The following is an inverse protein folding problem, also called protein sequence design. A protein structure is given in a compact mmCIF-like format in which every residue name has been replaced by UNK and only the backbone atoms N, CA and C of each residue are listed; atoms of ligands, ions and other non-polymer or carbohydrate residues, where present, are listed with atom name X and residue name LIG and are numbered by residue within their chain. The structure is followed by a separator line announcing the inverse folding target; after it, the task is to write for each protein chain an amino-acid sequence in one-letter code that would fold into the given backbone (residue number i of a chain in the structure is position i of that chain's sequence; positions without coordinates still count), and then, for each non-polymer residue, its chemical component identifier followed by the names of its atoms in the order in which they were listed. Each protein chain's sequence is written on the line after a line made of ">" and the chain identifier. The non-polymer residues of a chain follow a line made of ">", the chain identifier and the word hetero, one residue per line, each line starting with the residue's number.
data_IF_558057214106
#
_entry.id   IF_558057214106
#
_cell.length_a   1.000
_cell.length_b   1.000
_cell.length_c   1.000
_cell.angle_alpha   90.00
_cell.angle_beta   90.00
_cell.angle_gamma   90.00
#
_symmetry.space_group_name_H-M   'P 1'
#
loop_
_entity.id
_entity.type
_entity.pdbx_description
1 polymer ?
#
# COMPACT_ATOMS: atom_id res chain seq x y z
N UNK A 1 -1.74 -7.35 -13.99
CA UNK A 1 -2.64 -6.91 -12.61
C UNK A 1 -1.99 -6.20 -10.99
N UNK A 2 -1.13 -5.84 -11.42
CA UNK A 2 -0.87 -4.86 -9.56
C UNK A 2 -1.03 -3.56 -9.76
N UNK A 3 -1.96 -2.85 -8.93
CA UNK A 3 -2.44 -1.25 -9.09
C UNK A 3 -2.75 -1.43 -7.79
N UNK A 4 -3.94 -2.32 -7.82
CA UNK A 4 -4.90 -1.85 -6.57
C UNK A 4 -4.29 -2.70 -4.95
N UNK A 5 -3.11 -2.98 -4.68
CA UNK A 5 -1.71 -3.44 -3.87
C UNK A 5 -1.11 -2.18 -3.39
N UNK A 6 -0.91 -1.50 -3.45
CA UNK A 6 -0.47 -0.47 -3.44
C UNK A 6 -0.47 0.73 -2.50
N UNK A 7 -1.95 1.25 -2.38
CA UNK A 7 -2.32 1.78 -1.43
C UNK A 7 -2.24 1.62 -0.33
N UNK A 8 -2.33 0.53 -0.08
CA UNK A 8 -2.23 0.09 1.75
C UNK A 8 -1.25 0.12 2.39
N UNK A 9 -0.49 0.99 1.96
CA UNK A 9 0.94 0.86 2.65
C UNK A 9 1.46 2.18 3.35
N UNK A 10 0.58 3.52 2.92
CA UNK A 10 1.43 4.81 3.33
C UNK A 10 0.71 5.36 4.36
N UNK A 11 0.25 4.79 5.40
CA UNK A 11 0.36 5.49 6.79
C UNK A 11 0.32 4.11 7.79
N UNK A 12 1.23 4.02 8.64
CA UNK A 12 1.13 3.56 9.81
C UNK A 12 1.67 4.09 11.23
N UNK A 13 1.49 5.31 11.84
CA UNK A 13 2.03 6.12 12.74
C UNK A 13 0.73 6.11 13.89
N UNK A 14 1.17 5.33 15.77
CA UNK A 14 0.14 5.03 16.45
C UNK A 14 -0.95 6.85 16.05
N UNK A 15 -2.44 6.37 15.78
CA UNK A 15 -3.46 7.75 17.01
C UNK A 15 -3.84 7.02 18.10
N UNK A 16 -3.07 7.19 18.48
CA UNK A 16 -3.68 7.06 20.38
C UNK A 16 -4.80 8.55 20.32
N UNK A 17 -5.45 7.76 20.27
CA UNK A 17 -6.82 9.03 20.16
C UNK A 17 -7.16 9.33 19.29
N UNK A 18 -7.99 8.87 18.24
CA UNK A 18 -9.32 8.92 17.34
C UNK A 18 -10.25 9.23 18.13
N UNK A 19 -10.90 10.39 18.02
CA UNK A 19 -12.55 10.22 18.70
C UNK A 19 -13.43 9.85 17.05
N UNK A 20 -13.98 8.68 17.33
CA UNK A 20 -15.28 8.54 16.69
C UNK A 20 -15.90 9.86 15.74
N UNK A 21 -15.91 9.27 14.42
CA UNK A 21 -16.34 10.10 13.57
C UNK A 21 -17.66 10.59 13.63
N UNK A 22 -17.80 12.27 13.42
CA UNK A 22 -19.42 12.43 13.70
C UNK A 22 -20.18 11.98 12.86
N UNK A 23 -21.16 11.83 13.04
CA UNK A 23 -21.96 10.93 12.46
C UNK A 23 -22.56 11.28 10.94
N UNK A 24 -21.88 12.41 10.49
CA UNK A 24 -22.42 13.29 9.25
C UNK A 24 -21.11 13.77 8.44
N UNK A 25 -20.16 13.36 9.01
CA UNK A 25 -18.86 14.09 8.32
C UNK A 25 -18.76 13.71 6.64
N UNK A 26 -18.51 14.54 5.83
CA UNK A 26 -18.75 14.48 4.51
C UNK A 26 -17.79 14.00 3.76
N UNK A 27 -18.19 12.70 2.89
CA UNK A 27 -17.23 12.24 2.27
C UNK A 27 -16.60 13.38 1.14
N UNK A 28 -15.13 12.76 0.95
CA UNK A 28 -14.22 13.77 0.02
C UNK A 28 -13.71 12.60 -0.66
N UNK A 29 -13.59 13.42 -1.65
CA UNK A 29 -12.56 12.26 -3.07
C UNK A 29 -11.05 12.74 -2.39
N UNK A 30 -10.20 12.65 -1.97
CA UNK A 30 -8.49 12.90 -1.91
C UNK A 30 -8.08 12.09 -3.21
N UNK A 31 -7.38 13.11 -4.04
CA UNK A 31 -6.85 12.92 -4.97
C UNK A 31 -4.89 12.98 -4.78
N UNK A 32 -4.49 11.83 -5.06
CA UNK A 32 -3.06 11.85 -4.21
C UNK A 32 -2.27 11.86 -5.53
N UNK A 33 -1.20 12.85 -4.88
CA UNK A 33 0.47 12.81 -5.84
C UNK A 33 1.21 11.19 -6.25
N UNK A 34 0.59 9.97 -5.74
CA UNK A 34 0.85 9.01 -6.42
C UNK A 34 -0.18 8.76 -7.49
N UNK A 35 -1.25 9.36 -8.07
CA UNK A 35 -2.15 9.14 -9.07
C UNK A 35 -3.61 8.34 -8.84
N UNK A 36 -3.58 8.37 -7.40
CA UNK A 36 -4.38 7.31 -6.64
C UNK A 36 -5.21 7.83 -6.07
N UNK A 37 -6.75 7.29 -6.28
CA UNK A 37 -7.99 8.24 -5.68
C UNK A 37 -8.50 7.73 -4.03
N UNK A 38 -8.94 8.41 -3.59
CA UNK A 38 -9.56 7.94 -1.86
C UNK A 38 -10.54 8.66 -1.59
N UNK A 39 -11.69 7.82 -1.90
CA UNK A 39 -13.02 8.24 -1.50
C UNK A 39 -13.30 8.07 0.29
N UNK A 40 -13.26 9.11 0.70
CA UNK A 40 -12.92 9.06 2.44
C UNK A 40 -13.76 10.21 3.23
N UNK A 41 -14.07 9.99 4.49
CA UNK A 41 -14.72 11.24 5.21
C UNK A 41 -13.10 11.04 6.36
N UNK A 42 -13.33 12.62 6.24
CA UNK A 42 -12.14 13.12 6.91
C UNK A 42 -12.70 13.88 8.69
N UNK A 43 -11.66 13.09 9.32
CA UNK A 43 -12.33 13.05 10.47
C UNK A 43 -11.29 14.27 11.27
N UNK A 44 -10.12 14.63 10.96
CA UNK A 44 -9.16 15.71 11.67
C UNK A 44 -8.53 16.10 10.61
N UNK A 45 -7.81 17.41 10.92
CA UNK A 45 -6.63 17.90 10.39
C UNK A 45 -5.64 18.54 11.33
N UNK A 46 -4.16 18.25 11.27
CA UNK A 46 -3.63 18.80 12.07
C UNK A 46 -1.95 18.41 12.03
N UNK A 47 -1.24 19.14 12.22
CA UNK A 47 0.20 18.93 12.42
C UNK A 47 0.40 19.15 10.54
N UNK A 48 -0.25 19.58 9.51
CA UNK A 48 -0.08 19.19 8.07
C UNK A 48 -0.34 17.51 8.14
N UNK A 49 -1.32 16.95 8.85
CA UNK A 49 -1.46 15.60 8.71
C UNK A 49 -2.88 15.55 8.57
N UNK A 50 -3.59 14.67 7.41
CA UNK A 50 -5.08 14.45 7.05
C UNK A 50 -5.31 13.30 7.92
N UNK A 51 -6.48 13.50 8.50
CA UNK A 51 -6.91 11.93 9.34
C UNK A 51 -8.11 11.81 8.92
N UNK A 52 -8.70 10.82 8.06
CA UNK A 52 -9.82 10.20 7.86
C UNK A 52 -10.15 8.77 7.72
N UNK A 53 -11.38 8.43 7.67
CA UNK A 53 -12.06 6.96 7.33
C UNK A 53 -12.00 6.66 5.98
N UNK A 54 -11.65 5.39 5.11
CA UNK A 54 -11.79 4.72 4.37
C UNK A 54 -12.30 3.56 4.29
N UNK A 55 -14.04 3.34 3.89
CA UNK A 55 -14.67 2.17 4.36
C UNK A 55 -14.56 0.94 5.46
N UNK A 56 -14.64 2.35 6.88
CA UNK A 56 -14.17 1.90 7.99
C UNK A 56 -13.34 1.82 8.64
N UNK A 57 -12.40 2.09 7.83
CA UNK A 57 -10.20 2.22 8.55
C UNK A 57 -10.03 3.26 8.72
N UNK A 58 -9.85 3.70 10.14
CA UNK A 58 -8.53 5.24 9.98
C UNK A 58 -7.26 5.23 9.17
N UNK A 59 -7.60 5.65 8.24
CA UNK A 59 -6.05 6.61 7.74
C UNK A 59 -5.46 7.62 8.08
N UNK A 60 -4.47 7.87 8.03
CA UNK A 60 -3.25 9.14 7.98
C UNK A 60 -2.88 9.41 7.02
N UNK A 61 -2.82 10.69 6.22
CA UNK A 61 -2.46 10.76 5.32
C UNK A 61 -1.64 12.49 5.25
N UNK A 62 -0.14 12.53 4.83
CA UNK A 62 0.32 13.84 4.81
C UNK A 62 -0.52 14.61 3.40
N UNK A 63 -0.94 16.38 4.42
CA UNK A 63 -1.14 16.76 3.31
C UNK A 63 -0.80 17.34 2.17
N UNK A 64 0.50 17.26 2.09
CA UNK A 64 1.25 17.27 0.89
C UNK A 64 1.16 16.17 -0.38
N UNK A 65 0.84 15.06 0.23
CA UNK A 65 0.24 13.86 -0.78
C UNK A 65 -0.71 14.21 -1.28
N UNK A 66 -2.11 15.22 -0.92
CA UNK A 66 -3.18 15.52 -1.47
C UNK A 66 -2.85 16.75 -2.43
N UNK A 67 -3.27 16.26 -3.65
CA UNK A 67 -3.05 16.84 -4.92
C UNK A 67 -4.22 17.88 -5.21
N UNK A 68 -5.67 17.49 -4.77
CA UNK A 68 -6.54 17.52 -4.96
C UNK A 68 -7.44 17.27 -4.06
N UNK A 69 -8.84 17.72 -3.37
CA UNK A 69 -9.95 17.65 -2.92
C UNK A 69 -11.27 17.95 -3.51
N UNK A 70 -11.62 17.35 -3.57
CA UNK A 70 -13.04 17.17 -4.33
C UNK A 70 -14.43 16.29 -3.75
N UNK A 71 -15.66 17.41 -3.44
CA UNK A 71 -16.80 17.49 -2.58
C UNK A 71 -17.25 16.07 -3.74
N UNK A 72 -18.27 15.18 -2.47
CA UNK A 72 -18.79 14.07 -3.39
C UNK A 72 -19.73 14.55 -4.50
N UNK A 73 -20.46 16.24 -4.83
CA UNK A 73 -21.64 16.64 -5.07
C UNK A 73 -20.35 16.91 -6.74
N UNK A 74 -19.10 16.87 -6.73
CA UNK A 74 -18.48 17.70 -7.62
C UNK A 74 -17.67 16.25 -8.45
N UNK A 75 -17.82 15.25 -7.24
CA UNK A 75 -17.73 13.83 -8.47
C UNK A 75 -17.63 13.62 -9.92
N UNK A 76 -19.00 14.00 -10.13
CA UNK A 76 -19.63 14.09 -11.31
C UNK A 76 -18.60 14.38 -12.01
N UNK A 77 -18.40 15.75 -12.02
CA UNK A 77 -17.55 16.81 -12.82
C UNK A 77 -16.24 16.90 -13.66
N UNK A 78 -15.70 16.42 -11.99
CA UNK A 78 -14.41 15.58 -11.99
C UNK A 78 -13.82 14.18 -12.97
N UNK A 79 -14.75 13.27 -12.84
CA UNK A 79 -14.89 12.44 -13.79
C UNK A 79 -14.73 12.91 -15.55
N UNK A 80 -16.02 13.57 -15.31
CA UNK A 80 -15.94 14.10 -16.84
C UNK A 80 -14.66 14.76 -17.66
N UNK A 81 -14.23 15.72 -16.54
CA UNK A 81 -13.30 16.24 -16.65
C UNK A 81 -11.65 15.65 -17.12
N UNK A 82 -11.47 14.49 -16.13
CA UNK A 82 -10.58 13.13 -16.64
C UNK A 82 -10.80 12.62 -17.71
N UNK A 83 -12.12 12.08 -18.27
CA UNK A 83 -12.08 11.47 -19.64
C UNK A 83 -11.53 12.21 -20.45
N UNK A 84 -11.79 13.64 -20.65
CA UNK A 84 -11.30 14.18 -21.54
C UNK A 84 -9.94 14.74 -21.73
N UNK A 85 -8.90 14.10 -20.56
CA UNK A 85 -7.27 13.79 -20.37
C UNK A 85 -6.88 12.46 -20.49
N UNK A 86 -7.90 11.35 -20.84
CA UNK A 86 -7.18 10.47 -20.63
C UNK A 86 -6.71 10.25 -22.09
N UNK A 87 -5.08 9.41 -21.99
CA UNK A 87 -4.59 9.45 -22.91
C UNK A 87 -4.03 7.87 -23.46
N UNK A 88 -4.71 7.05 -22.26
CA UNK A 88 -3.95 5.86 -22.41
C UNK A 88 -5.17 4.70 -21.42
N UNK A 89 -4.79 3.38 -21.82
CA UNK A 89 -5.34 2.23 -21.65
C UNK A 89 -5.78 2.15 -19.55
N UNK A 90 -4.52 2.71 -18.96
CA UNK A 90 -4.56 2.16 -17.69
C UNK A 90 -5.56 3.84 -17.00
N UNK A 91 -5.46 4.77 -17.65
CA UNK A 91 -6.21 6.14 -16.94
C UNK A 91 -7.68 5.80 -17.38
N UNK A 92 -7.57 4.85 -18.46
CA UNK A 92 -9.40 4.40 -18.24
C UNK A 92 -9.45 3.57 -17.43
N UNK A 93 -9.06 2.96 -16.99
CA UNK A 93 -8.96 1.52 -15.67
C UNK A 93 -8.71 2.19 -14.82
N UNK A 94 -8.48 3.43 -14.18
CA UNK A 94 -8.17 4.39 -12.84
C UNK A 94 -9.75 4.56 -12.71
N UNK A 95 -9.86 5.49 -13.81
CA UNK A 95 -11.81 6.02 -13.93
C UNK A 95 -12.69 5.23 -13.75
N UNK A 96 -12.54 4.11 -14.68
CA UNK A 96 -13.30 2.72 -14.01
C UNK A 96 -13.77 2.65 -12.71
N UNK A 97 -12.28 2.04 -11.74
CA UNK A 97 -12.33 1.82 -10.77
C UNK A 97 -12.89 2.85 -10.13
N UNK A 98 -12.91 3.95 -10.51
CA UNK A 98 -13.09 5.24 -9.35
C UNK A 98 -14.74 5.51 -9.58
N UNK A 99 -15.43 5.17 -10.60
CA UNK A 99 -16.51 4.67 -10.91
C UNK A 99 -17.43 3.62 -9.82
N UNK A 100 -16.64 2.51 -10.10
CA UNK A 100 -17.46 2.03 -9.36
C UNK A 100 -17.00 1.98 -7.46
N UNK A 101 -16.46 2.96 -6.75
CA UNK A 101 -16.13 3.02 -5.80
C UNK A 101 -17.37 4.27 -5.22
N UNK A 102 -17.76 5.19 -6.26
CA UNK A 102 -18.60 5.89 -6.56
C UNK A 102 -20.33 5.61 -6.78
N UNK A 103 -19.75 4.22 -7.14
CA UNK A 103 -21.50 3.47 -7.26
C UNK A 103 -22.50 3.80 -8.73
N UNK A 104 -21.18 4.29 -9.85
CA UNK A 104 -21.71 4.72 -11.12
C UNK A 104 -21.51 3.72 -11.54
N UNK A 105 -21.94 2.27 -12.14
CA UNK A 105 -21.68 1.18 -12.82
C UNK A 105 -21.64 1.14 -14.00
N UNK A 106 -22.09 2.29 -14.99
CA UNK A 106 -22.64 2.19 -16.17
C UNK A 106 -21.64 3.56 -17.10
N UNK A 107 -20.83 3.87 -15.93
CA UNK A 107 -19.75 4.88 -16.41
C UNK A 107 -18.47 3.94 -16.08
N UNK A 108 -18.61 2.85 -15.20
CA UNK A 108 -17.14 2.29 -15.04
C UNK A 108 -17.20 1.18 -16.52
N UNK A 109 -18.38 1.07 -16.91
CA UNK A 109 -18.74 -0.04 -18.34
C UNK A 109 -18.14 0.57 -19.50
N UNK A 110 -18.35 1.90 -19.52
CA UNK A 110 -18.20 2.70 -20.59
C UNK A 110 -16.55 3.04 -20.90
N UNK A 111 -15.82 2.80 -19.39
CA UNK A 111 -14.39 3.01 -19.63
C UNK A 111 -13.53 1.51 -19.85
N UNK A 112 -13.98 1.11 -18.94
CA UNK A 112 -13.92 -0.50 -19.54
C UNK A 112 -13.37 -0.61 -20.77
N UNK A 113 -14.78 -0.59 -21.70
CA UNK A 113 -14.53 -0.48 -23.25
C UNK A 113 -13.46 0.55 -23.73
N UNK A 114 -13.37 1.43 -23.20
CA UNK A 114 -12.63 2.82 -23.75
C UNK A 114 -11.13 2.34 -23.59
N UNK A 115 -11.04 1.31 -22.47
CA UNK A 115 -9.23 0.56 -21.79
C UNK A 115 -9.33 -0.56 -23.21
N UNK A 116 -10.25 -1.23 -23.42
CA UNK A 116 -10.27 -2.12 -24.66
C UNK A 116 -9.78 -1.91 -25.82
N UNK A 117 -10.09 -0.72 -26.26
CA UNK A 117 -9.96 -0.03 -28.00
C UNK A 117 -8.41 0.78 -27.28
N UNK A 118 -8.01 0.86 -26.32
CA UNK A 118 -6.72 1.90 -26.65
C UNK A 118 -5.69 0.17 -26.58
N UNK A 119 -6.06 -1.00 -25.91
CA UNK A 119 -5.33 -2.16 -25.84
C UNK A 119 -5.27 -2.59 -27.56
N UNK A 120 -6.21 -2.77 -28.14
CA UNK A 120 -6.33 -2.86 -29.28
C UNK A 120 -6.02 -2.59 -30.66
N UNK A 121 -5.75 -1.43 -30.71
CA UNK A 121 -5.55 0.25 -31.18
C UNK A 121 -4.50 1.01 -30.99
N UNK A 122 -3.50 0.98 -30.17
CA UNK A 122 -3.41 2.58 -29.55
C UNK A 122 -3.11 4.13 -30.51
N UNK A 123 -2.96 3.76 -31.84
CA UNK A 123 -3.25 4.66 -32.10
C UNK A 123 -4.13 5.24 -32.90
N UNK A 124 -4.75 4.24 -33.13
CA UNK A 124 -6.75 5.44 -33.12
C UNK A 124 -6.88 5.86 -32.21
N UNK A 125 -7.10 4.85 -31.03
CA UNK A 125 -7.99 5.24 -29.45
C UNK A 125 -7.48 7.11 -29.31
N UNK A 126 -6.33 7.18 -29.15
CA UNK A 126 -6.08 8.73 -29.24
C UNK A 126 -6.40 10.01 -29.95
N UNK A 127 -6.75 9.12 -31.24
CA UNK A 127 -7.67 10.19 -31.99
C UNK A 127 -9.00 10.33 -31.83
N UNK A 128 -9.66 8.57 -31.19
CA UNK A 128 -11.13 9.14 -31.21
C UNK A 128 -11.39 9.83 -29.78
N UNK A 129 -10.24 10.03 -28.57
CA UNK A 129 -10.98 11.31 -27.78
C UNK A 129 -11.11 12.53 -28.80
N UNK A 130 -9.97 12.79 -29.31
CA UNK A 130 -10.10 14.03 -30.30
C UNK A 130 -11.16 14.14 -30.94
N UNK A 131 -11.28 13.27 -31.77
CA UNK A 131 -12.67 13.38 -32.56
C UNK A 131 -14.13 13.56 -31.88
N UNK A 132 -14.13 13.75 -30.41
CA UNK A 132 -15.50 14.21 -30.23
C UNK A 132 -15.50 15.63 -29.32
N UNK A 133 -14.60 16.22 -29.38
CA UNK A 133 -14.08 17.65 -29.06
C UNK A 133 -14.84 18.64 -30.59
N UNK A 134 -14.59 17.94 -31.62
CA UNK A 134 -14.93 18.77 -32.91
C UNK A 134 -15.93 18.92 -33.97
N UNK A 135 -17.04 18.14 -33.24
CA UNK A 135 -17.94 17.72 -34.10
C UNK A 135 -19.61 18.74 -33.91
N UNK A 136 -18.58 19.98 -33.13
CA UNK A 136 -19.81 21.05 -33.47
C UNK A 136 -19.52 22.21 -32.74
N UNK A 137 -18.58 23.45 -32.96
CA UNK A 137 -19.64 23.98 -34.71
C UNK A 137 -18.41 25.00 -35.61
N UNK A 138 -18.52 25.19 -36.94
CA UNK A 138 -17.61 25.97 -37.83
C UNK A 138 -18.38 26.99 -37.11
N UNK A 139 -17.75 28.41 -37.56
CA UNK A 139 -16.62 29.16 -38.13
C UNK A 139 -16.50 30.50 -37.47
N UNK A 140 -15.77 31.71 -38.04
CA UNK A 140 -14.34 31.29 -38.49
C UNK A 140 -13.80 32.98 -37.79
N UNK A 141 -12.24 33.25 -38.01
CA UNK A 141 -11.31 33.77 -36.84
C UNK A 141 -11.70 34.96 -36.74
N UNK A 142 -10.54 36.53 -36.31
CA UNK A 142 -10.53 37.31 -36.76
C UNK A 142 -9.53 37.63 -35.69
N UNK A 143 -8.29 38.72 -35.76
CA UNK A 143 -7.12 38.84 -35.26
C UNK A 143 -6.96 39.86 -33.92
N UNK A 144 -5.82 40.25 -33.47
CA UNK A 144 -4.81 41.00 -33.18
C UNK A 144 -4.00 40.55 -32.29
N UNK A 145 -2.40 40.73 -32.39
CA UNK A 145 -1.53 41.25 -31.67
C UNK A 145 -1.69 41.35 -30.29
N UNK A 146 -0.10 41.30 -29.61
CA UNK A 146 0.29 41.77 -28.19
C UNK A 146 1.32 41.42 -27.62
N UNK A 147 2.34 41.93 -27.32
CA UNK A 147 3.93 42.18 -26.62
C UNK A 147 2.91 41.39 -25.13
N UNK A 148 3.71 40.17 -24.50
CA UNK A 148 5.58 40.30 -24.34
C UNK A 148 6.06 40.80 -23.08
N UNK A 149 6.38 39.33 -22.30
CA UNK A 149 7.59 40.20 -21.69
C UNK A 149 8.47 38.95 -20.96
N UNK A 150 9.90 38.95 -20.24
CA UNK A 150 10.43 38.08 -19.83
C UNK A 150 11.88 38.49 -18.99
N UNK A 151 12.72 38.29 -18.43
CA UNK A 151 12.83 36.41 -17.57
C UNK A 151 12.34 36.65 -16.25
N UNK A 152 12.85 36.28 -15.40
CA UNK A 152 13.68 35.02 -15.07
C UNK A 152 13.81 34.39 -13.76
N UNK A 153 14.58 32.98 -13.54
CA UNK A 153 15.75 32.16 -12.85
C UNK A 153 14.73 32.07 -11.45
N UNK A 154 14.40 30.67 -11.56
CA UNK A 154 15.36 30.21 -10.55
C UNK A 154 15.38 28.40 -10.49
N UNK A 155 16.57 28.63 -10.53
CA UNK A 155 16.94 26.51 -10.88
C UNK A 155 16.88 25.76 -9.56
N UNK A 156 15.76 25.02 -9.57
CA UNK A 156 15.88 23.66 -8.46
C UNK A 156 15.39 22.58 -8.91
N UNK A 157 16.82 22.32 -9.72
CA UNK A 157 16.69 20.61 -10.08
C UNK A 157 15.76 19.23 -9.30
N UNK A 158 15.66 18.45 -10.03
CA UNK A 158 14.66 17.21 -9.42
C UNK A 158 16.11 16.34 -9.05
N UNK A 159 15.46 16.45 -7.54
CA UNK A 159 16.43 15.50 -6.95
C UNK A 159 16.42 13.94 -7.72
N UNK A 160 17.37 13.55 -8.47
CA UNK A 160 17.36 12.69 -8.99
C UNK A 160 17.08 11.18 -8.20
N UNK A 161 16.14 10.44 -8.34
CA UNK A 161 15.51 9.40 -7.45
C UNK A 161 16.29 8.00 -8.04
N UNK A 162 17.65 8.12 -7.27
CA UNK A 162 18.69 7.13 -7.03
C UNK A 162 18.36 5.76 -6.72
N UNK A 163 17.68 5.33 -7.43
CA UNK A 163 16.95 3.80 -6.80
C UNK A 163 17.95 3.38 -5.81
N UNK A 164 17.92 2.81 -4.44
CA UNK A 164 18.75 2.40 -3.46
C UNK A 164 18.99 1.02 -4.42
N UNK A 165 20.37 0.43 -3.89
CA UNK A 165 20.76 -0.24 -4.64
C UNK A 165 20.47 -1.59 -4.22
N UNK A 166 20.02 -2.66 -4.92
CA UNK A 166 20.16 -3.89 -4.13
C UNK A 166 20.23 -5.42 -4.63
N UNK A 167 21.26 -5.95 -4.42
CA UNK A 167 21.28 -6.09 -3.21
C UNK A 167 21.86 -5.56 -2.46
N UNK A 168 21.86 -5.29 -1.06
CA UNK A 168 22.52 -3.87 -0.34
C UNK A 168 24.10 -4.23 0.23
N UNK A 169 24.92 -3.43 -0.07
CA UNK A 169 26.62 -3.82 0.62
C UNK A 169 26.70 -4.26 1.56
N UNK A 170 27.93 -4.90 1.93
CA UNK A 170 28.34 -5.57 3.49
C UNK A 170 28.40 -4.25 4.42
N UNK A 171 27.96 -5.02 5.60
CA UNK A 171 28.19 -4.08 6.63
C UNK A 171 26.79 -2.87 6.53
N UNK A 172 25.99 -3.24 5.70
CA UNK A 172 25.06 -2.21 6.02
C UNK A 172 24.11 -2.42 7.47
N UNK A 173 23.44 -0.96 7.51
CA UNK A 173 22.63 -1.64 9.24
C UNK A 173 21.51 -1.35 8.96
N UNK A 174 20.96 -2.41 9.65
CA UNK A 174 18.88 -2.45 9.62
C UNK A 174 18.88 -2.53 10.92
N UNK A 175 17.39 -1.69 11.02
CA UNK A 175 16.72 -1.57 11.83
C UNK A 175 15.46 -2.14 11.91
N UNK A 176 15.33 -2.85 12.93
CA UNK A 176 14.28 -3.97 13.40
C UNK A 176 12.82 -3.73 13.74
N UNK A 177 11.68 -3.87 13.46
CA UNK A 177 10.79 -3.46 13.34
C UNK A 177 10.02 -4.52 13.93
N UNK A 178 8.97 -5.34 14.71
CA UNK A 178 8.28 -5.99 14.98
C UNK A 178 7.25 -5.83 15.27
N UNK A 179 5.60 -5.52 15.04
CA UNK A 179 4.65 -5.31 15.02
C UNK A 179 3.49 -6.48 15.30
N UNK A 180 2.33 -6.76 15.83
CA UNK A 180 1.66 -7.05 16.23
C UNK A 180 -0.02 -6.49 16.30
N UNK A 181 -0.59 -7.13 15.63
CA UNK A 181 -2.05 -7.11 15.62
C UNK A 181 -3.04 -7.61 16.03
N UNK A 182 -3.92 -8.07 17.00
CA UNK A 182 -5.01 -8.63 17.76
C UNK A 182 -6.00 -8.42 18.01
N UNK A 183 -7.31 -8.35 17.37
CA UNK A 183 -8.70 -7.64 17.86
C UNK A 183 -8.52 -6.43 18.01
N UNK A 184 -7.63 -5.51 16.92
CA UNK A 184 -7.44 -4.16 16.47
C UNK A 184 -6.24 -3.63 17.76
N UNK A 185 -6.37 -4.14 18.70
CA UNK A 185 -4.86 -3.57 19.24
C UNK A 185 -3.55 -3.47 18.79
N UNK A 186 -2.74 -2.75 18.30
CA UNK A 186 -1.23 -3.14 17.77
C UNK A 186 -0.85 -3.17 19.15
N UNK A 187 0.40 -3.66 19.23
CA UNK A 187 1.57 -3.70 20.14
C UNK A 187 3.07 -4.10 19.66
N UNK A 188 4.04 -3.59 20.42
CA UNK A 188 5.50 -3.81 19.70
C UNK A 188 5.43 -5.76 20.17
N UNK A 189 5.95 -6.28 19.43
CA UNK A 189 6.33 -7.94 19.97
C UNK A 189 8.08 -8.14 20.19
N UNK A 190 8.45 -7.68 21.27
CA UNK A 190 9.68 -7.95 22.12
C UNK A 190 9.81 -9.26 21.68
N UNK A 191 9.35 -10.44 22.26
CA UNK A 191 10.12 -11.69 21.49
C UNK A 191 10.31 -11.95 20.16
N UNK A 192 8.91 -11.78 19.41
CA UNK A 192 9.60 -12.13 17.89
C UNK A 192 10.65 -11.59 17.22
N UNK A 193 10.58 -9.92 17.96
CA UNK A 193 12.00 -8.84 17.28
C UNK A 193 13.34 -9.75 17.63
N UNK A 194 13.53 -10.46 19.17
CA UNK A 194 14.73 -11.13 19.45
C UNK A 194 15.04 -11.82 18.85
N UNK A 195 13.81 -12.60 18.23
CA UNK A 195 14.39 -14.37 17.73
C UNK A 195 14.46 -13.84 16.38
N UNK A 196 14.33 -12.71 15.49
CA UNK A 196 14.83 -11.94 14.19
C UNK A 196 15.92 -11.81 14.08
N UNK A 197 16.64 -10.72 15.01
CA UNK A 197 17.16 -9.90 15.34
C UNK A 197 18.45 -10.91 15.65
N UNK A 198 18.26 -12.02 16.56
CA UNK A 198 19.32 -13.48 16.41
C UNK A 198 19.78 -13.89 14.80
N UNK A 199 18.82 -13.59 13.85
CA UNK A 199 18.94 -14.12 12.21
C UNK A 199 20.19 -13.13 11.66
N UNK A 200 20.03 -12.06 12.08
CA UNK A 200 20.95 -10.74 11.57
C UNK A 200 22.43 -10.58 12.26
N UNK A 201 22.04 -11.77 13.35
CA UNK A 201 23.85 -11.77 13.90
C UNK A 201 24.47 -12.71 12.87
N UNK A 202 23.99 -13.49 12.12
CA UNK A 202 24.77 -14.33 11.39
C UNK A 202 24.68 -14.23 10.20
N UNK A 203 24.65 -12.76 9.89
CA UNK A 203 24.48 -11.81 8.38
C UNK A 203 25.46 -10.96 7.90
N UNK A 204 26.05 -10.84 6.44
CA UNK A 204 26.80 -10.30 6.63
C UNK A 204 26.74 -8.75 7.15
N UNK A 205 25.39 -8.19 7.81
CA UNK A 205 23.93 -6.74 7.84
C UNK A 205 24.81 -6.89 9.31
N UNK A 206 25.13 -5.12 9.75
CA UNK A 206 24.58 -5.10 11.29
C UNK A 206 23.16 -4.73 11.24
N UNK A 207 23.03 -4.82 12.87
CA UNK A 207 21.88 -4.10 13.23
C UNK A 207 21.86 -2.25 13.84
N UNK A 208 20.96 -1.71 13.36
CA UNK A 208 20.94 -0.35 13.38
C UNK A 208 20.22 -0.02 14.53
N UNK A 209 20.16 1.47 14.98
CA UNK A 209 19.36 2.05 15.63
C UNK A 209 18.59 3.17 14.86
N UNK A 210 17.13 3.51 15.87
CA UNK A 210 16.38 4.71 14.46
C UNK A 210 17.01 5.95 13.87
N UNK A 211 18.29 6.24 14.19
CA UNK A 211 19.20 7.48 13.77
C UNK A 211 20.59 6.51 12.33
N UNK A 212 20.74 5.72 12.33
CA UNK A 212 22.12 4.94 12.04
C UNK A 212 21.71 3.96 11.14
N UNK A 213 20.25 3.40 10.67
CA UNK A 213 20.34 2.20 9.77
C UNK A 213 20.29 2.66 8.65
N UNK A 214 20.55 2.41 7.58
CA UNK A 214 20.46 2.24 6.11
C UNK A 214 19.04 1.90 5.52
N UNK A 215 18.61 0.53 5.95
CA UNK A 215 17.50 0.11 6.36
C UNK A 215 16.09 -0.35 6.94
N UNK A 216 15.10 -0.56 7.11
CA UNK A 216 14.20 -0.96 7.48
C UNK A 216 13.20 -2.46 7.52
N UNK A 217 13.86 -3.12 8.72
CA UNK A 217 13.16 -4.69 8.03
C UNK A 217 11.79 -4.43 9.08
N UNK A 218 10.62 -4.30 8.56
CA UNK A 218 9.40 -4.03 8.98
C UNK A 218 8.39 -5.37 8.87
N UNK A 219 8.62 -6.01 10.45
CA UNK A 219 7.39 -7.26 10.33
C UNK A 219 5.93 -6.87 10.65
N UNK A 220 5.29 -7.09 10.11
CA UNK A 220 3.63 -6.69 10.45
C UNK A 220 3.00 -8.31 10.89
N UNK A 221 2.31 -8.62 11.65
CA UNK A 221 1.92 -9.77 12.28
C UNK A 221 0.02 -9.31 12.60
N UNK A 222 -0.55 -10.06 11.70
CA UNK A 222 -2.26 -9.89 12.37
C UNK A 222 -2.75 -10.65 12.70
N UNK A 223 -3.28 -10.91 13.77
CA UNK A 223 -4.36 -12.03 13.63
C UNK A 223 -5.99 -11.67 13.51
N UNK A 224 -6.39 -12.33 12.67
CA UNK A 224 -8.38 -11.48 12.61
C UNK A 224 -9.37 -13.17 12.72
N UNK A 225 -9.97 -13.25 13.68
CA UNK A 225 -11.36 -14.17 14.00
C UNK A 225 -11.54 -14.00 12.79
N UNK A 226 -12.04 -15.21 11.80
CA UNK A 226 -12.99 -15.74 10.41
C UNK A 226 -14.27 -15.99 10.78
N UNK A 227 -14.51 -16.72 11.68
CA UNK A 227 -15.61 -17.72 12.20
C UNK A 227 -15.31 -18.00 13.36
N UNK A 228 -17.26 -18.05 13.86
CA UNK A 228 -17.06 -18.74 15.00
C UNK A 228 -17.73 -19.82 14.63
N UNK A 229 -17.52 -20.91 15.10
CA UNK A 229 -18.15 -22.89 15.18
C UNK A 229 -19.39 -22.64 16.28
N UNK A 230 -20.45 -22.95 15.94
CA UNK A 230 -21.45 -23.03 16.72
C UNK A 230 -22.16 -24.73 17.60
N UNK A 231 -22.20 -25.23 18.30
CA UNK A 231 -23.29 -26.74 18.71
C UNK A 231 -24.48 -25.74 18.26
N UNK A 232 -25.15 -26.53 17.67
CA UNK A 232 -26.44 -26.78 17.33
C UNK A 232 -26.72 -25.27 16.82
N UNK A 233 -26.43 -24.58 15.91
CA UNK A 233 -26.43 -23.20 15.52
C UNK A 233 -26.36 -22.18 16.95
N UNK A 234 -26.23 -22.44 18.51
CA UNK A 234 -27.13 -21.17 19.09
C UNK A 234 -25.78 -21.37 20.01
N UNK A 235 -24.45 -22.45 20.66
CA UNK A 235 -23.69 -22.39 21.55
C UNK A 235 -22.36 -22.27 20.77
N UNK A 236 -21.66 -21.24 20.64
CA UNK A 236 -20.41 -21.16 20.38
C UNK A 236 -19.54 -22.36 21.19
N UNK A 237 -18.62 -22.75 20.22
CA UNK A 237 -17.56 -23.61 20.86
C UNK A 237 -16.10 -23.49 21.01
N UNK A 238 -16.30 -22.72 19.65
CA UNK A 238 -14.62 -22.48 18.92
C UNK A 238 -14.79 -21.10 17.93
N UNK A 239 -13.33 -21.01 17.53
CA UNK A 239 -13.38 -19.65 17.10
C UNK A 239 -12.08 -20.27 15.74
N UNK A 240 -12.16 -19.80 14.26
CA UNK A 240 -11.38 -20.25 13.38
C UNK A 240 -10.68 -18.46 13.45
N UNK A 241 -9.31 -18.86 13.52
CA UNK A 241 -8.13 -17.53 12.97
C UNK A 241 -7.70 -17.74 12.04
N UNK A 242 -7.05 -16.70 11.53
CA UNK A 242 -6.29 -16.27 10.58
C UNK A 242 -5.32 -15.53 11.04
N UNK A 243 -3.80 -15.82 11.10
CA UNK A 243 -2.80 -15.49 11.19
C UNK A 243 -1.90 -15.18 10.30
N UNK A 244 -1.60 -13.83 9.88
CA UNK A 244 -1.37 -13.36 8.46
C UNK A 244 0.80 -12.80 9.06
N UNK A 245 1.44 -12.70 8.33
CA UNK A 245 2.90 -12.28 8.72
C UNK A 245 3.53 -11.74 7.10
N UNK A 246 3.16 -10.07 6.73
CA UNK A 246 3.79 -9.79 6.26
C UNK A 246 5.29 -8.79 6.34
N UNK A 247 6.31 -9.21 5.48
CA UNK A 247 7.56 -8.26 5.60
C UNK A 247 7.89 -8.05 4.59
N UNK A 248 8.20 -6.25 4.63
CA UNK A 248 8.82 -5.85 4.22
C UNK A 248 10.13 -4.75 4.28
N UNK A 249 11.19 -5.10 3.61
CA UNK A 249 12.63 -4.08 3.59
C UNK A 249 12.26 -3.23 3.02
N UNK A 250 12.84 -1.50 3.65
CA UNK A 250 12.93 -0.55 2.70
C UNK A 250 13.71 0.21 2.99
N UNK A 251 14.59 0.96 2.23
CA UNK A 251 15.52 1.91 2.73
C UNK A 251 15.02 2.84 2.95
N UNK A 252 15.78 3.58 4.05
CA UNK A 252 15.53 4.83 5.44
C UNK A 252 15.36 6.35 4.68
N UNK A 253 16.41 6.84 4.08
CA UNK A 253 16.37 7.92 3.73
C UNK A 253 15.46 8.19 1.84
N UNK A 254 15.54 6.74 1.09
CA UNK A 254 14.32 7.12 -0.13
C UNK A 254 13.21 6.50 -0.04
N UNK A 255 12.78 5.84 1.46
CA UNK A 255 11.32 4.99 1.65
C UNK A 255 11.15 4.07 0.68
N UNK A 256 12.23 3.54 0.01
CA UNK A 256 12.18 3.17 -1.42
C UNK A 256 11.98 1.34 -0.74
N UNK A 257 10.81 0.82 -1.30
CA UNK A 257 10.68 -0.66 -1.20
C UNK A 257 11.82 -1.38 -1.68
N UNK A 258 12.70 -2.34 -1.11
CA UNK A 258 13.76 -2.70 -1.88
C UNK A 258 13.73 -4.75 -2.13
N UNK A 259 13.13 -5.09 -1.10
CA UNK A 259 12.60 -6.50 -0.60
C UNK A 259 11.17 -6.67 -0.17
N UNK A 260 10.23 -7.11 -0.96
CA UNK A 260 8.71 -7.44 -0.35
C UNK A 260 9.12 -8.96 -0.41
N UNK A 261 9.23 -9.65 1.03
CA UNK A 261 8.43 -11.11 1.03
C UNK A 261 7.03 -11.41 0.58
N UNK A 262 6.80 -12.64 0.22
CA UNK A 262 5.36 -13.22 0.15
C UNK A 262 4.72 -13.68 1.35
N UNK A 263 3.42 -12.90 1.79
CA UNK A 263 2.50 -13.14 3.10
C UNK A 263 3.12 -14.58 3.25
N UNK A 264 2.99 -14.05 4.49
CA UNK A 264 3.27 -15.99 5.02
C UNK A 264 1.57 -15.94 6.09
N UNK A 265 0.73 -16.94 5.88
CA UNK A 265 -0.87 -17.21 6.01
C UNK A 265 -0.84 -18.75 6.60
N UNK A 266 -1.65 -18.49 7.92
CA UNK A 266 -1.67 -19.69 8.76
C UNK A 266 -3.28 -19.52 9.31
N UNK A 267 -3.64 -20.71 8.89
CA UNK A 267 -5.48 -20.90 9.76
C UNK A 267 -5.71 -21.91 10.92
N UNK A 268 -6.01 -21.42 11.86
CA UNK A 268 -6.34 -22.31 12.72
C UNK A 268 -7.47 -22.38 13.64
N UNK A 269 -8.23 -23.62 14.30
CA UNK A 269 -9.50 -23.21 15.04
C UNK A 269 -8.99 -23.34 16.25
N UNK A 270 -9.16 -22.36 17.01
CA UNK A 270 -8.97 -22.22 18.33
C UNK A 270 -9.85 -22.25 19.30
N UNK A 271 -10.03 -22.59 20.75
CA UNK A 271 -10.99 -22.43 21.71
C UNK A 271 -11.49 -21.14 21.88
N UNK A 272 -12.46 -21.15 22.57
CA UNK A 272 -13.33 -19.89 22.78
C UNK A 272 -12.23 -18.96 23.72
N UNK A 273 -11.87 -19.57 24.92
CA UNK A 273 -10.58 -18.35 25.54
C UNK A 273 -9.29 -18.61 25.02
N UNK A 274 -8.93 -18.83 24.14
CA UNK A 274 -7.87 -18.53 23.42
C UNK A 274 -7.85 -17.53 22.69
N UNK A 275 -6.75 -16.66 22.58
CA UNK A 275 -6.56 -15.27 22.29
C UNK A 275 -5.62 -15.78 20.32
N UNK A 276 -5.96 -14.94 19.56
CA UNK A 276 -5.65 -14.94 18.00
C UNK A 276 -3.77 -14.76 17.89
N UNK A 277 -2.83 -15.10 19.04
CA UNK A 277 -1.90 -14.87 19.34
C UNK A 277 -1.31 -16.09 19.13
N UNK A 278 -2.03 -17.11 19.37
CA UNK A 278 -1.51 -18.35 19.06
C UNK A 278 -1.54 -19.16 17.85
N UNK A 279 -2.28 -18.73 16.92
CA UNK A 279 -2.30 -18.91 15.06
C UNK A 279 -0.95 -17.87 15.13
N UNK A 280 -0.51 -16.64 15.80
CA UNK A 280 0.75 -16.16 14.91
C UNK A 280 1.95 -16.80 15.44
N UNK A 281 1.60 -17.84 16.44
CA UNK A 281 3.07 -18.65 16.40
C UNK A 281 3.44 -19.60 15.60
N UNK A 282 2.43 -20.29 14.64
CA UNK A 282 2.73 -20.67 13.41
C UNK A 282 2.94 -20.19 12.16
N UNK A 283 1.96 -19.02 12.04
CA UNK A 283 2.29 -18.16 10.56
C UNK A 283 4.27 -17.29 11.28
N UNK A 284 4.40 -17.02 12.48
CA UNK A 284 5.46 -16.95 12.74
C UNK A 284 6.67 -18.07 12.16
N UNK A 285 6.86 -19.02 12.69
CA UNK A 285 7.68 -20.42 12.36
C UNK A 285 7.46 -20.46 10.56
N UNK A 286 6.43 -20.46 10.22
CA UNK A 286 6.51 -20.63 8.50
C UNK A 286 7.19 -19.71 7.92
N UNK A 287 6.91 -18.14 8.20
CA UNK A 287 7.85 -16.72 7.83
C UNK A 287 8.98 -17.24 8.20
N UNK A 288 9.72 -17.67 9.51
CA UNK A 288 11.15 -17.26 9.86
C UNK A 288 11.65 -18.59 8.84
N UNK A 289 10.84 -19.65 8.61
CA UNK A 289 11.81 -20.52 7.41
C UNK A 289 12.03 -20.26 5.97
N UNK A 290 10.66 -19.23 5.54
CA UNK A 290 10.87 -18.74 4.27
C UNK A 290 11.64 -17.41 4.47
N UNK A 291 12.27 -16.61 5.43
CA UNK A 291 12.63 -15.70 5.98
C UNK A 291 14.06 -15.83 5.73
N UNK A 292 14.94 -17.20 6.36
CA UNK A 292 16.04 -17.88 6.31
C UNK A 292 16.46 -18.30 5.02
N UNK A 293 15.66 -18.71 4.29
CA UNK A 293 15.63 -19.06 3.09
C UNK A 293 15.53 -18.22 1.87
N UNK A 294 15.55 -16.84 2.29
CA UNK A 294 15.44 -15.65 1.13
C UNK A 294 16.65 -15.24 0.75
N UNK A 295 17.26 -15.73 -0.65
CA UNK A 295 18.46 -15.61 -0.95
C UNK A 295 19.20 -13.98 -1.00
N UNK A 296 17.96 -13.16 -1.14
CA UNK A 296 18.21 -11.54 -1.10
C UNK A 296 18.75 -11.41 0.11
N UNK A 297 18.77 -11.85 1.15
CA UNK A 297 18.98 -11.82 2.65
C UNK A 297 20.38 -12.25 3.11
N UNK A 298 21.55 -12.98 1.90
CA UNK A 298 22.57 -13.73 2.27
C UNK A 298 22.91 -14.47 3.58
N UNK A 299 21.54 -14.60 4.00
CA UNK A 299 21.82 -15.64 6.11
C UNK A 299 22.65 -16.76 5.67
N UNK A 300 23.46 -16.72 6.46
CA UNK A 300 23.95 -18.37 6.51
C UNK A 300 23.08 -19.33 6.29
N UNK A 301 22.93 -20.10 5.52
CA UNK A 301 21.88 -21.19 5.14
C UNK A 301 22.48 -22.44 6.72
N UNK A 302 21.67 -23.13 7.15
CA UNK A 302 21.86 -23.14 8.60
C UNK A 302 22.18 -24.91 8.03
N UNK A 303 23.84 -25.23 8.37
CA UNK A 303 23.83 -26.38 7.89
C UNK A 303 23.34 -27.64 8.22
N UNK A 304 22.76 -28.41 7.37
CA UNK A 304 22.85 -29.82 7.57
C UNK A 304 22.96 -30.47 8.25
N UNK A 305 22.68 -31.14 9.87
CA UNK A 305 22.92 -31.90 10.96
C UNK A 305 23.71 -32.66 9.93
N UNK A 306 24.94 -33.26 10.16
CA UNK A 306 26.36 -33.56 9.62
C UNK A 306 25.64 -35.68 9.44
N UNK A 307 24.88 -35.81 8.58
CA UNK A 307 24.39 -37.17 8.23
C UNK A 307 24.54 -38.45 9.11
N UNK A 308 24.50 -38.80 9.97
CA UNK A 308 25.26 -40.35 10.41
C UNK A 308 24.88 -41.12 9.70
N UNK A 309 24.45 -41.39 8.72
CA UNK A 309 24.87 -42.58 7.82
C UNK A 309 25.51 -42.26 6.91
N UNK A 310 26.41 -40.62 6.88
CA UNK A 310 27.67 -40.98 5.87
C UNK A 310 28.87 -41.21 6.44
N UNK A 311 28.99 -42.59 6.40
CA UNK A 311 30.61 -43.49 7.16
C UNK A 311 31.37 -42.89 6.11
N UNK A 312 32.50 -42.74 6.35
CA UNK A 312 33.48 -42.64 5.36
C UNK A 312 34.30 -44.16 4.60
N UNK A 313 34.28 -44.05 3.46
CA UNK A 313 35.16 -45.59 2.90
C UNK A 313 36.94 -44.77 2.97
#
# INVERSE_FOLDING_TARGET
>A
MSACLQVLFLAWVPLSAAPEAPKEAPKVLLVLATGSDLLCEIVREEGGDIFVVHKGAPLRIDARLVVKRVSVESIAAEIENRDKKIEDAAGCLRLALLCLEVHRPKDAARFIKKADAYLKDPAAAGKAAAAKSDAKEKSPPKDAAGAGDTPPADERAPAKDVAAPWPPPDGSLFLLEVKKKVEDAVSDDPMRKSRVQGLFADSPFGLGGDSSADYVVRIGLEAVKIKTNDFYGSVPISNDWEGKINCVIRHVKTNKIVLQMKPTVARETLPLIAKGDEVLGKAFEQFMRSFRSEPALRLKKEEAPPNPSARPL
#
